data_IF_474213964408
#
_entry.id   IF_474213964408
#
_cell.length_a   1.000
_cell.length_b   1.000
_cell.length_c   1.000
_cell.angle_alpha   90.00
_cell.angle_beta   90.00
_cell.angle_gamma   90.00
#
_symmetry.space_group_name_H-M   'P 1'
#
loop_
_entity.id
_entity.type
_entity.pdbx_description
1 polymer ?
#
# COMPACT_ATOMS: atom_id res chain seq x y z
N UNK A 1 18.27 -12.22 23.80
CA UNK A 1 18.25 -11.14 24.44
C UNK A 1 18.99 -11.03 25.73
N UNK A 2 20.32 -9.52 26.21
CA UNK A 2 21.13 -9.33 26.64
C UNK A 2 20.24 -9.08 27.98
N UNK A 3 21.57 -9.48 28.96
CA UNK A 3 20.73 -9.09 29.95
C UNK A 3 20.94 -7.36 30.81
N UNK A 4 19.62 -7.19 31.44
CA UNK A 4 19.28 -5.89 32.32
C UNK A 4 21.01 -5.20 32.58
N UNK A 5 21.23 -4.02 31.83
CA UNK A 5 22.19 -3.30 32.96
C UNK A 5 21.99 -2.99 33.72
N UNK A 6 23.41 -3.18 35.33
CA UNK A 6 22.97 -2.18 36.02
C UNK A 6 23.67 -1.19 36.03
N UNK A 7 23.45 0.54 37.10
CA UNK A 7 23.39 1.66 36.75
C UNK A 7 24.65 2.10 36.04
N UNK A 8 25.67 1.42 36.69
CA UNK A 8 26.77 2.34 36.56
C UNK A 8 27.06 1.76 35.43
N UNK A 9 26.71 0.34 34.80
CA UNK A 9 26.75 0.00 33.40
C UNK A 9 26.52 0.85 32.08
N UNK A 10 24.95 0.71 32.34
CA UNK A 10 24.27 1.73 31.57
C UNK A 10 25.13 3.56 31.14
N UNK A 11 25.45 4.00 32.65
CA UNK A 11 25.59 4.92 32.94
C UNK A 11 27.01 5.29 31.95
N UNK A 12 28.34 4.09 31.59
CA UNK A 12 29.07 4.35 30.91
C UNK A 12 28.51 4.02 29.19
N UNK A 13 27.87 2.62 29.18
CA UNK A 13 27.22 2.30 27.90
C UNK A 13 25.88 3.11 27.52
N UNK A 14 25.80 4.35 27.48
CA UNK A 14 24.40 4.86 27.26
C UNK A 14 23.93 5.24 25.80
N UNK A 15 24.98 5.09 24.55
CA UNK A 15 24.58 5.13 23.56
C UNK A 15 24.75 3.50 22.83
N UNK A 16 24.57 2.64 23.79
CA UNK A 16 24.50 1.62 23.28
C UNK A 16 23.39 0.73 23.11
N UNK A 17 22.75 0.46 21.58
CA UNK A 17 21.72 -0.46 21.78
C UNK A 17 22.19 -1.38 20.77
N UNK A 18 21.51 -2.52 21.09
CA UNK A 18 22.01 -4.15 20.35
C UNK A 18 20.90 -4.21 18.88
N UNK A 19 19.62 -3.62 19.52
CA UNK A 19 18.29 -4.29 18.84
C UNK A 19 18.15 -2.32 18.09
N UNK A 20 18.05 -1.36 18.07
CA UNK A 20 17.96 -0.29 17.67
C UNK A 20 18.77 0.94 17.23
N UNK A 21 19.25 0.51 15.98
CA UNK A 21 20.57 1.67 15.75
C UNK A 21 20.00 3.21 15.20
N UNK A 22 20.63 4.27 15.16
CA UNK A 22 20.14 5.10 14.48
C UNK A 22 19.82 5.44 13.13
N UNK A 23 20.74 4.48 12.61
CA UNK A 23 20.51 4.17 10.65
C UNK A 23 19.40 3.27 10.76
N UNK A 24 18.44 2.62 11.94
CA UNK A 24 17.23 1.62 11.57
C UNK A 24 16.12 2.57 11.48
N UNK A 25 15.88 3.98 11.38
CA UNK A 25 15.42 4.95 11.58
C UNK A 25 13.65 4.98 12.30
N UNK A 26 14.11 3.80 13.72
CA UNK A 26 12.87 3.34 14.18
C UNK A 26 12.43 2.09 14.00
N UNK A 27 12.82 1.49 12.95
CA UNK A 27 12.13 0.03 12.42
C UNK A 27 11.07 0.75 12.10
N UNK A 28 11.08 1.39 11.26
CA UNK A 28 9.59 2.24 10.21
C UNK A 28 9.22 0.91 9.11
N UNK A 29 10.19 0.72 8.61
CA UNK A 29 10.14 -0.57 7.58
C UNK A 29 9.46 -1.55 8.18
N UNK A 30 10.09 -1.81 8.85
CA UNK A 30 9.82 -3.42 9.63
C UNK A 30 8.22 -3.17 10.20
N UNK A 31 7.80 -2.30 10.71
CA UNK A 31 6.51 -1.76 11.45
C UNK A 31 5.55 -1.73 10.23
N UNK A 32 6.23 -0.66 8.77
CA UNK A 32 4.67 -0.69 8.22
C UNK A 32 4.82 -2.61 6.77
N UNK A 33 6.03 -2.78 7.11
CA UNK A 33 5.67 -4.50 6.17
C UNK A 33 4.90 -5.09 6.93
N UNK A 34 5.00 -5.14 8.66
CA UNK A 34 4.38 -5.98 9.48
C UNK A 34 2.85 -5.57 9.29
N UNK A 35 2.32 -4.84 9.09
CA UNK A 35 1.50 -3.76 8.90
C UNK A 35 0.42 -4.56 8.03
N UNK A 36 0.82 -4.08 6.81
CA UNK A 36 0.41 -4.25 5.35
C UNK A 36 0.84 -5.51 4.74
N UNK A 37 1.64 -6.55 5.71
CA UNK A 37 1.29 -7.56 5.09
C UNK A 37 2.25 -7.73 4.05
N UNK A 38 3.65 -6.82 3.72
CA UNK A 38 4.44 -6.70 2.62
C UNK A 38 5.34 -7.89 2.64
N UNK A 39 5.43 -8.98 2.03
CA UNK A 39 5.82 -10.47 1.85
C UNK A 39 7.52 -10.18 1.43
N UNK A 40 7.94 -9.06 0.45
CA UNK A 40 9.24 -8.79 0.06
C UNK A 40 9.74 -7.67 1.10
N UNK A 41 10.64 -7.38 1.82
CA UNK A 41 11.29 -6.40 2.04
C UNK A 41 11.83 -5.22 1.21
N UNK A 42 12.10 -5.91 0.34
CA UNK A 42 12.58 -5.25 -1.09
C UNK A 42 11.61 -4.42 -1.41
N UNK A 43 10.09 -4.23 -1.34
CA UNK A 43 9.47 -3.52 -1.95
C UNK A 43 9.00 -2.32 -1.40
N UNK A 44 9.22 -2.52 0.17
CA UNK A 44 9.57 -1.13 1.17
C UNK A 44 10.64 -0.01 0.53
N UNK A 45 12.21 -0.66 -0.05
CA UNK A 45 12.69 0.56 -0.32
C UNK A 45 12.48 0.63 -1.92
N UNK A 46 11.57 -0.02 -2.77
CA UNK A 46 11.37 0.35 -4.05
C UNK A 46 9.96 1.38 -4.02
N UNK A 47 9.31 1.06 -2.90
CA UNK A 47 8.16 2.39 -2.66
C UNK A 47 8.52 3.71 -1.67
N UNK A 48 9.45 3.66 -1.03
CA UNK A 48 10.59 4.50 -0.63
C UNK A 48 10.96 5.50 -1.66
N UNK A 49 11.60 5.03 -2.59
CA UNK A 49 12.58 5.53 -3.71
C UNK A 49 11.39 6.04 -4.60
N UNK A 50 9.99 5.33 -4.96
CA UNK A 50 9.42 6.37 -5.63
C UNK A 50 9.15 7.75 -4.94
N UNK A 51 9.08 7.10 -3.84
CA UNK A 51 7.83 8.55 -2.86
C UNK A 51 8.98 9.50 -3.10
N UNK A 52 10.43 9.65 -2.45
CA UNK A 52 11.30 10.24 -2.89
C UNK A 52 11.41 11.29 -3.74
N UNK A 53 11.72 10.07 -5.11
CA UNK A 53 11.77 10.65 -6.97
C UNK A 53 10.25 12.14 -6.70
N UNK A 54 9.12 11.51 -6.33
CA UNK A 54 7.60 12.02 -6.29
C UNK A 54 7.75 13.30 -5.49
N UNK A 55 8.33 13.45 -3.92
CA UNK A 55 8.47 14.43 -3.69
C UNK A 55 9.72 15.49 -4.04
N UNK A 56 10.69 15.08 -4.61
CA UNK A 56 11.35 15.48 -5.39
C UNK A 56 11.09 15.85 -6.85
N UNK A 57 10.79 15.62 -7.11
CA UNK A 57 9.89 16.29 -8.27
C UNK A 57 8.98 17.54 -8.04
N UNK A 58 8.19 17.60 -6.88
CA UNK A 58 7.59 17.92 -6.47
C UNK A 58 8.22 19.16 -5.51
N UNK A 59 9.06 19.29 -5.41
CA UNK A 59 10.56 20.22 -4.84
C UNK A 59 10.61 21.05 -5.82
N UNK A 60 10.86 20.37 -6.80
CA UNK A 60 11.47 21.12 -8.12
C UNK A 60 10.80 22.14 -9.08
N UNK A 61 9.55 21.64 -8.46
CA UNK A 61 7.96 22.48 -9.16
C UNK A 61 7.49 23.48 -8.73
N UNK A 62 8.17 23.49 -6.90
CA UNK A 62 8.06 24.79 -6.11
C UNK A 62 8.77 25.74 -6.16
N UNK A 63 9.81 25.20 -6.62
CA UNK A 63 11.21 25.99 -6.91
C UNK A 63 11.18 27.12 -8.52
N UNK A 64 10.10 26.60 -9.22
CA UNK A 64 9.97 27.80 -10.29
C UNK A 64 9.25 28.55 -10.27
N UNK A 65 9.42 29.15 -10.80
CA UNK A 65 8.34 30.69 -11.47
C UNK A 65 6.85 30.58 -11.20
N UNK A 66 5.92 30.76 -10.01
CA UNK A 66 4.87 30.69 -10.05
C UNK A 66 3.83 31.27 -11.20
N UNK A 67 4.16 31.85 -11.99
CA UNK A 67 3.87 32.25 -13.56
C UNK A 67 4.15 31.28 -14.71
N UNK A 68 5.26 30.36 -14.52
CA UNK A 68 5.43 29.39 -15.80
C UNK A 68 4.15 28.53 -16.03
N UNK A 69 3.68 28.65 -17.22
CA UNK A 69 2.44 27.68 -17.70
C UNK A 69 2.75 26.35 -17.69
N UNK A 70 4.33 26.18 -17.64
CA UNK A 70 4.97 24.57 -17.39
C UNK A 70 4.50 24.14 -15.95
N UNK A 71 5.12 24.99 -14.69
CA UNK A 71 4.87 24.64 -13.42
C UNK A 71 3.30 24.36 -13.19
N UNK A 72 2.14 24.78 -13.81
CA UNK A 72 1.26 24.50 -13.89
C UNK A 72 0.66 23.45 -14.35
N UNK A 73 1.02 23.21 -15.54
CA UNK A 73 0.50 21.91 -16.24
C UNK A 73 1.37 20.66 -15.49
N UNK A 74 2.33 20.86 -15.55
CA UNK A 74 3.21 19.43 -14.45
C UNK A 74 2.69 19.36 -12.94
N UNK A 75 2.22 20.07 -12.37
CA UNK A 75 1.70 20.42 -10.85
C UNK A 75 -0.01 19.30 -11.19
N UNK A 76 -0.48 20.35 -12.09
CA UNK A 76 -1.58 19.48 -12.50
C UNK A 76 -1.51 18.09 -12.73
N UNK A 77 -0.82 17.11 -13.60
CA UNK A 77 -0.78 16.60 -14.32
C UNK A 77 -0.22 15.93 -13.34
N UNK A 78 0.32 15.96 -11.97
CA UNK A 78 0.96 14.92 -11.13
C UNK A 78 0.02 14.93 -10.04
N UNK A 79 -0.59 15.57 -9.77
CA UNK A 79 -1.92 15.75 -8.63
C UNK A 79 -2.63 14.62 -9.40
N UNK A 80 -3.23 15.06 -10.66
CA UNK A 80 -4.53 13.93 -11.18
C UNK A 80 -4.08 12.57 -11.06
N UNK A 81 -2.81 12.27 -12.07
CA UNK A 81 -1.96 10.77 -11.60
C UNK A 81 -2.09 10.06 -10.46
N UNK A 82 -1.49 11.26 -9.21
CA UNK A 82 -1.91 10.39 -8.08
C UNK A 82 -2.91 10.31 -7.20
N UNK A 83 -3.75 11.10 -7.64
CA UNK A 83 -4.89 10.76 -7.28
C UNK A 83 -5.68 9.89 -8.11
N UNK A 84 -5.55 9.61 -9.30
CA UNK A 84 -6.27 8.19 -9.64
C UNK A 84 -5.77 7.05 -9.49
N UNK A 85 -4.40 7.16 -9.44
CA UNK A 85 -3.55 6.32 -8.85
C UNK A 85 -4.54 5.97 -7.02
N UNK A 86 -4.31 6.93 -6.65
CA UNK A 86 -4.97 6.49 -5.23
C UNK A 86 -4.60 7.05 -3.67
N UNK A 87 -3.25 7.27 -4.37
CA UNK A 87 -2.08 7.61 -3.02
C UNK A 87 -2.52 9.03 -2.72
N UNK A 88 -3.41 9.61 -3.67
CA UNK A 88 -3.54 11.28 -2.85
C UNK A 88 -5.28 10.97 -2.51
N UNK A 89 -5.95 11.56 -1.39
CA UNK A 89 -7.35 12.12 -1.25
C UNK A 89 -7.59 13.00 -2.01
N UNK A 90 -6.68 13.68 -2.40
CA UNK A 90 -7.31 15.15 -3.13
C UNK A 90 -5.97 15.34 -4.14
N UNK A 91 -6.95 16.19 -5.16
CA UNK A 91 -5.47 16.44 -6.04
C UNK A 91 -6.00 18.37 -5.73
N UNK A 92 -6.21 18.75 -4.38
CA UNK A 92 -6.13 20.60 -4.91
C UNK A 92 -5.12 21.26 -4.15
N UNK A 93 -3.98 20.72 -3.71
CA UNK A 93 -2.76 21.23 -3.16
C UNK A 93 -1.45 20.62 -3.58
N UNK A 94 -0.23 20.84 -3.98
CA UNK A 94 0.76 20.42 -3.98
C UNK A 94 1.65 20.08 -3.12
N UNK A 95 1.01 21.24 -1.51
CA UNK A 95 1.72 20.39 0.08
C UNK A 95 1.00 19.13 0.05
N UNK A 96 0.01 18.71 -0.56
CA UNK A 96 -0.41 16.94 -0.40
C UNK A 96 0.83 15.87 -0.62
N UNK A 97 1.78 16.36 -1.69
CA UNK A 97 2.46 15.65 -2.31
C UNK A 97 3.16 15.59 -1.38
N UNK A 98 4.28 16.36 -0.52
CA UNK A 98 4.81 16.22 0.19
C UNK A 98 5.17 15.37 1.64
N UNK A 99 3.87 15.35 2.14
CA UNK A 99 3.11 14.95 3.51
C UNK A 99 2.25 13.65 3.01
N UNK A 100 1.49 13.20 2.07
CA UNK A 100 0.86 12.76 2.36
C UNK A 100 0.94 11.45 1.14
N UNK A 101 2.11 12.23 0.57
CA UNK A 101 2.65 10.50 -0.71
C UNK A 101 4.30 10.08 0.09
N UNK A 102 3.08 8.45 0.88
CA UNK A 102 4.31 8.09 1.83
C UNK A 102 4.24 6.72 1.37
N UNK A 103 5.07 5.99 1.64
CA UNK A 103 5.23 4.25 1.59
C UNK A 103 3.43 3.42 1.97
N UNK A 104 3.21 4.28 3.35
CA UNK A 104 2.06 3.77 3.51
C UNK A 104 0.95 3.74 3.13
N UNK A 105 0.76 4.89 2.19
CA UNK A 105 -0.24 5.22 1.00
C UNK A 105 0.07 4.18 -0.22
N UNK A 106 1.15 3.94 -0.58
CA UNK A 106 1.29 2.74 -1.79
C UNK A 106 1.06 1.78 -1.01
N UNK A 107 1.28 0.98 -0.23
CA UNK A 107 1.24 0.03 0.57
C UNK A 107 -0.41 0.12 0.62
N UNK A 108 -1.26 0.89 1.32
CA UNK A 108 -2.68 0.42 1.06
C UNK A 108 -3.30 0.89 0.02
N UNK A 109 -2.56 0.76 -1.48
CA UNK A 109 -3.44 0.39 -2.47
C UNK A 109 -3.13 -0.72 -2.97
N UNK A 110 -2.47 -1.47 -1.96
CA UNK A 110 -1.82 -2.97 -2.50
C UNK A 110 -3.45 -3.77 -2.78
N UNK A 111 -3.36 -4.67 -3.47
CA UNK A 111 -4.78 -5.68 -3.38
C UNK A 111 -5.43 -6.26 -2.38
N UNK A 112 -4.41 -7.17 -1.57
CA UNK A 112 -4.94 -7.48 -0.13
C UNK A 112 -5.73 -6.18 0.27
N UNK A 113 -4.77 -5.14 0.99
CA UNK A 113 -5.58 -4.38 1.52
C UNK A 113 -6.67 -3.36 1.04
N UNK A 114 -6.68 -3.18 -0.13
CA UNK A 114 -8.09 -2.99 -0.50
C UNK A 114 -9.18 -4.18 -0.46
N UNK A 115 -9.01 -5.41 -0.93
CA UNK A 115 -9.80 -6.29 -0.19
C UNK A 115 -10.71 -6.48 1.13
N UNK A 116 -9.75 -5.86 1.82
CA UNK A 116 -10.08 -5.93 3.02
C UNK A 116 -10.96 -4.66 3.47
N UNK A 117 -10.28 -3.85 2.90
CA UNK A 117 -11.78 -2.18 3.03
C UNK A 117 -12.48 -2.62 2.53
N UNK A 118 -12.91 -3.03 1.33
CA UNK A 118 -14.06 -3.77 0.44
C UNK A 118 -14.85 -4.78 1.27
N UNK A 119 -14.37 -5.13 2.35
CA UNK A 119 -14.84 -6.47 3.29
C UNK A 119 -14.68 -7.23 2.67
N UNK A 120 -14.06 -7.84 1.20
CA UNK A 120 -14.10 -9.39 0.78
C UNK A 120 -13.31 -10.17 1.45
N UNK A 121 -12.83 -9.70 2.37
CA UNK A 121 -12.07 -10.49 3.50
C UNK A 121 -11.57 -9.66 5.01
N UNK A 122 -11.75 -10.31 5.85
CA UNK A 122 -11.38 -10.14 7.29
C UNK A 122 -10.55 -9.59 7.59
N UNK A 123 -9.38 -10.20 7.10
CA UNK A 123 -7.69 -9.81 7.64
C UNK A 123 -7.17 -9.86 6.17
N UNK A 124 -5.93 -8.59 6.35
CA UNK A 124 -5.22 -8.63 5.26
C UNK A 124 -4.33 -10.15 4.76
N UNK A 125 -3.99 -11.15 6.18
CA UNK A 125 -3.42 -12.13 6.11
C UNK A 125 -3.93 -13.16 5.08
N UNK A 126 -5.82 -13.15 5.23
CA UNK A 126 -6.60 -13.79 4.56
C UNK A 126 -7.01 -13.33 2.98
N UNK A 127 -6.69 -12.49 3.15
CA UNK A 127 -6.52 -11.34 1.66
C UNK A 127 -5.32 -11.98 0.89
N UNK A 128 -4.29 -11.63 1.34
CA UNK A 128 -3.06 -12.59 1.09
C UNK A 128 -3.67 -13.83 0.49
N UNK A 129 -3.75 -14.84 1.17
CA UNK A 129 -4.03 -16.39 0.64
C UNK A 129 -5.02 -16.47 -0.38
N UNK A 130 -6.03 -15.78 -0.28
CA UNK A 130 -7.08 -16.03 -1.08
C UNK A 130 -6.25 -15.14 -2.29
N UNK A 131 -5.55 -14.46 -2.78
CA UNK A 131 -4.80 -14.02 -3.99
C UNK A 131 -4.38 -14.92 -4.38
N UNK A 132 -3.25 -15.10 -3.53
CA UNK A 132 -2.11 -16.41 -4.15
C UNK A 132 -2.71 -17.63 -4.80
N UNK A 133 -4.43 -18.14 -3.74
CA UNK A 133 -5.12 -19.42 -4.34
C UNK A 133 -5.75 -19.04 -5.70
N UNK A 134 -5.38 -17.87 -6.22
CA UNK A 134 -6.23 -17.44 -7.31
C UNK A 134 -7.55 -16.98 -7.22
N UNK A 135 -8.26 -16.81 -6.45
CA UNK A 135 -9.37 -16.77 -6.15
C UNK A 135 -9.86 -15.07 -6.35
N UNK A 136 -9.54 -14.70 -6.81
CA UNK A 136 -9.45 -12.83 -7.27
C UNK A 136 -9.16 -12.37 -8.35
N UNK A 137 -10.14 -11.64 -8.90
CA UNK A 137 -9.38 -11.11 -10.27
C UNK A 137 -9.76 -9.88 -10.48
N UNK A 138 -9.02 -9.01 -11.29
CA UNK A 138 -9.55 -7.30 -11.18
C UNK A 138 -9.68 -7.18 -12.39
N UNK A 139 -11.20 -6.59 -12.93
CA UNK A 139 -11.57 -7.04 -14.07
C UNK A 139 -11.82 -8.01 -14.77
N UNK A 140 -11.10 -8.39 -16.09
CA UNK A 140 -11.40 -9.64 -16.46
C UNK A 140 -10.40 -11.19 -16.05
N UNK A 141 -9.10 -9.83 -15.54
CA UNK A 141 -7.96 -10.88 -15.19
C UNK A 141 -7.65 -11.53 -14.08
N UNK A 142 -7.54 -12.60 -13.88
CA UNK A 142 -7.20 -13.36 -12.41
C UNK A 142 -5.56 -12.81 -12.24
N UNK A 143 -6.05 -12.27 -10.95
CA UNK A 143 -4.55 -11.73 -10.06
C UNK A 143 -3.65 -12.79 -8.63
N UNK A 144 -2.87 -13.10 -9.27
CA UNK A 144 -2.37 -14.24 -7.73
C UNK A 144 -1.02 -13.49 -7.57
N UNK A 145 -0.86 -12.02 -7.85
CA UNK A 145 0.47 -11.78 -7.00
C UNK A 145 -0.31 -10.32 -6.04
N UNK A 146 -0.05 -10.81 -4.84
CA UNK A 146 -0.55 -9.36 -3.99
C UNK A 146 0.29 -8.23 -3.63
N UNK A 147 1.56 -8.24 -4.79
CA UNK A 147 1.82 -6.80 -4.56
C UNK A 147 1.29 -5.90 -5.88
N UNK A 148 -0.13 -6.59 -6.76
CA UNK A 148 -0.83 -5.99 -7.63
C UNK A 148 -1.53 -4.44 -7.05
N UNK A 149 -1.32 -3.56 -7.62
CA UNK A 149 -1.71 -2.07 -7.56
C UNK A 149 -3.09 -1.75 -7.50
N UNK A 150 -3.66 -1.52 -7.10
CA UNK A 150 -5.15 -1.12 -7.32
C UNK A 150 -5.34 0.42 -7.69
N UNK A 151 -5.13 0.97 -8.83
CA UNK A 151 -5.73 2.49 -8.92
C UNK A 151 -7.73 2.70 -8.33
N UNK A 152 -8.14 3.90 -8.20
CA UNK A 152 -8.99 3.92 -8.31
C UNK A 152 -10.10 3.76 -8.80
N UNK A 153 -9.96 3.55 -10.23
CA UNK A 153 -10.94 3.14 -11.33
C UNK A 153 -11.38 1.72 -11.17
N UNK A 154 -9.93 1.12 -11.42
CA UNK A 154 -9.99 -0.43 -10.77
C UNK A 154 -10.49 -1.23 -9.92
N UNK A 155 -10.69 -0.23 -8.29
CA UNK A 155 -11.50 -0.67 -7.26
C UNK A 155 -12.65 -1.46 -7.39
N UNK A 156 -13.63 -0.68 -8.32
CA UNK A 156 -14.63 -1.18 -8.53
C UNK A 156 -14.91 -2.53 -9.50
N UNK A 157 -13.75 -3.20 -9.80
CA UNK A 157 -14.07 -4.06 -10.31
C UNK A 157 -13.02 -5.90 -10.01
N UNK A 158 -12.54 -4.72 -8.51
CA UNK A 158 -12.21 -6.14 -8.17
C UNK A 158 -13.32 -6.99 -7.41
N UNK A 159 -13.37 -8.51 -7.89
CA UNK A 159 -14.26 -9.49 -7.52
C UNK A 159 -13.60 -10.78 -7.82
N UNK A 160 -14.68 -12.01 -7.39
CA UNK A 160 -13.88 -12.99 -7.38
C UNK A 160 -14.46 -13.75 -8.57
N UNK A 161 -12.85 -14.64 -8.75
CA UNK A 161 -12.81 -15.73 -10.53
C UNK A 161 -13.84 -16.11 -10.58
N UNK A 162 -14.79 -16.57 -11.47
CA UNK A 162 -15.33 -17.61 -12.28
C UNK A 162 -15.19 -18.84 -11.72
N UNK A 163 -16.08 -19.77 -11.35
CA UNK A 163 -15.61 -21.08 -10.48
C UNK A 163 -15.59 -20.75 -8.65
N UNK A 164 -14.92 -19.85 -8.65
CA UNK A 164 -14.46 -19.64 -7.20
C UNK A 164 -15.33 -20.15 -6.18
N UNK A 165 -14.00 -21.22 -5.19
CA UNK A 165 -15.19 -21.72 -4.28
C UNK A 165 -15.74 -20.75 -3.02
N UNK A 166 -15.28 -19.65 -3.10
CA UNK A 166 -15.44 -19.06 -2.27
C UNK A 166 -16.44 -17.85 -2.40
N UNK A 167 -16.85 -17.55 -3.98
CA UNK A 167 -18.13 -16.95 -4.40
C UNK A 167 -19.27 -17.88 -3.89
N UNK A 168 -19.11 -19.10 -4.03
CA UNK A 168 -19.92 -20.54 -3.71
C UNK A 168 -20.72 -20.28 -2.52
N UNK A 169 -19.76 -19.89 -1.68
CA UNK A 169 -19.91 -20.01 -0.49
C UNK A 169 -20.56 -19.29 -0.10
N UNK A 170 -20.28 -17.33 -0.35
CA UNK A 170 -21.37 -16.18 0.01
C UNK A 170 -22.39 -16.53 -0.61
N UNK A 171 -22.84 -17.48 -1.84
CA UNK A 171 -24.43 -17.10 -2.46
C UNK A 171 -24.58 -18.48 -1.69
N UNK A 172 -24.70 -19.66 -1.58
CA UNK A 172 -25.21 -20.57 -0.40
C UNK A 172 -25.25 -19.88 1.11
N UNK A 173 -24.33 -19.08 1.43
CA UNK A 173 -24.50 -18.76 2.83
C UNK A 173 -26.16 -17.59 2.62
N UNK A 174 -26.16 -16.93 1.22
CA UNK A 174 -26.95 -15.73 0.96
C UNK A 174 -28.92 -16.48 0.14
N UNK A 175 -28.40 -18.11 0.09
CA UNK A 175 -29.61 -18.78 -0.21
C UNK A 175 -29.84 -18.30 -1.76
N UNK A 176 -29.06 -18.22 -2.39
CA UNK A 176 -28.98 -17.39 -4.06
C UNK A 176 -28.12 -17.94 -4.77
N UNK A 177 -27.48 -19.56 -4.17
CA UNK A 177 -26.72 -20.24 -5.36
C UNK A 177 -27.93 -20.79 -6.48
N UNK A 178 -27.01 -20.69 -7.60
CA UNK A 178 -27.64 -20.89 -8.97
C UNK A 178 -26.64 -21.85 -9.06
N UNK A 179 -27.11 -23.30 -9.56
CA UNK A 179 -26.45 -24.11 -9.79
C UNK A 179 -25.80 -24.10 -11.48
N UNK A 180 -26.89 -23.32 -12.78
CA UNK A 180 -26.24 -22.70 -13.89
C UNK A 180 -25.28 -22.08 -14.29
N UNK A 181 -24.96 -21.27 -12.79
CA UNK A 181 -24.06 -20.33 -13.77
C UNK A 181 -22.34 -20.92 -13.30
N UNK A 182 -22.71 -22.45 -13.01
CA UNK A 182 -21.28 -22.89 -12.44
C UNK A 182 -20.81 -24.34 -13.67
N UNK A 183 -22.00 -24.20 -14.41
CA UNK A 183 -21.76 -25.00 -16.37
C UNK A 183 -20.89 -24.28 -17.06
#
# INVERSE_FOLDING_TARGET
MVRKLKHHEQKLLRKHDFITYKQDGDHRDSSVVRRYMIQKPEDYHKYNRLCGSARQLAHRLSLMPPESAARRKHEKLLLDKLYDMGILSTASKLSAVEHSVTVSAFARRRLPVVMTRLRMAETVQAATKLIEQGHVRVGTETCTDPAFLVTRSMEDFVTWTVGSKVKRNIMKYRDKLDDFELL
#
